data_IF_003347176310
#
_entry.id   IF_003347176310
#
_cell.length_a   1.000
_cell.length_b   1.000
_cell.length_c   1.000
_cell.angle_alpha   90.00
_cell.angle_beta   90.00
_cell.angle_gamma   90.00
#
_symmetry.space_group_name_H-M   'P 1'
#
loop_
_entity.id
_entity.type
_entity.pdbx_description
1 polymer ?
#
# COMPACT_ATOMS: atom_id res chain seq x y z
N UNK A 1 9.52 -14.90 -11.26
CA UNK A 1 10.40 -13.84 -10.83
C UNK A 1 9.34 -12.65 -9.90
N UNK A 2 9.28 -12.14 -8.99
CA UNK A 2 8.03 -11.58 -8.42
C UNK A 2 8.40 -10.15 -9.21
N UNK A 3 7.62 -9.19 -9.57
CA UNK A 3 7.16 -8.07 -10.23
C UNK A 3 7.51 -6.72 -9.38
N UNK A 4 6.75 -6.58 -8.08
CA UNK A 4 7.25 -5.96 -7.04
C UNK A 4 8.09 -6.71 -5.58
N UNK A 5 9.42 -5.98 -5.88
CA UNK A 5 9.87 -6.10 -4.74
C UNK A 5 10.32 -5.40 -3.31
N UNK A 6 9.98 -5.55 -2.06
CA UNK A 6 10.68 -3.77 -1.97
C UNK A 6 10.72 -4.60 -0.14
N UNK A 7 12.15 -3.52 0.12
CA UNK A 7 12.17 -3.91 1.58
C UNK A 7 12.12 -2.44 2.21
N UNK A 8 12.78 -2.30 3.72
CA UNK A 8 12.44 -1.09 4.41
C UNK A 8 11.33 -0.30 4.52
N UNK A 9 9.88 -0.88 4.03
CA UNK A 9 8.83 0.22 3.98
C UNK A 9 7.80 -0.17 5.20
N UNK A 10 7.36 1.16 5.07
CA UNK A 10 5.87 1.00 6.26
C UNK A 10 5.31 0.79 5.86
N UNK A 11 4.81 -0.56 5.99
CA UNK A 11 3.47 -1.67 5.94
C UNK A 11 2.04 -1.06 6.60
N UNK A 12 1.11 -0.71 5.74
CA UNK A 12 0.27 0.13 5.82
C UNK A 12 -1.06 -1.20 6.04
N UNK A 13 -0.58 -1.53 6.98
CA UNK A 13 -1.93 -3.16 7.36
C UNK A 13 -3.11 -2.77 8.67
N UNK A 14 -4.10 -3.72 7.96
CA UNK A 14 -5.72 -3.24 9.23
C UNK A 14 -5.21 -3.25 10.17
N UNK A 15 -4.80 -3.50 10.98
CA UNK A 15 -4.69 -3.09 12.58
C UNK A 15 -3.10 -2.13 12.78
N UNK A 16 -2.66 -1.89 11.99
CA UNK A 16 -1.38 -1.00 12.17
C UNK A 16 -0.48 -0.61 11.08
N UNK A 17 0.50 -0.18 10.87
CA UNK A 17 1.90 0.41 10.71
C UNK A 17 2.81 -0.88 11.03
N UNK A 18 3.57 -1.87 10.04
CA UNK A 18 4.49 -2.63 10.60
C UNK A 18 5.64 -2.08 9.61
N UNK A 19 6.72 -2.26 10.10
CA UNK A 19 8.01 -1.95 9.03
C UNK A 19 8.68 -3.14 8.92
N UNK A 20 8.64 -3.47 7.86
CA UNK A 20 8.80 -4.59 6.92
C UNK A 20 8.93 -4.39 5.38
N UNK A 21 8.60 -5.76 4.12
CA UNK A 21 9.28 -6.17 3.35
C UNK A 21 7.93 -7.02 2.52
N UNK A 22 7.39 -6.61 1.57
CA UNK A 22 6.41 -7.03 0.53
C UNK A 22 6.78 -7.57 -0.79
N UNK A 23 6.06 -8.58 -1.28
CA UNK A 23 6.89 -9.28 -2.44
C UNK A 23 5.63 -9.32 -3.26
N UNK A 24 5.23 -8.63 -4.27
CA UNK A 24 4.37 -9.09 -5.37
C UNK A 24 4.51 -9.52 -6.41
N UNK A 25 3.69 -10.37 -7.36
CA UNK A 25 3.81 -10.71 -8.34
C UNK A 25 2.65 -9.96 -9.46
N UNK A 26 2.05 -10.33 -10.60
CA UNK A 26 1.32 -9.77 -11.49
C UNK A 26 0.31 -10.15 -10.93
N UNK A 27 -1.16 -9.51 -10.65
CA UNK A 27 -2.18 -9.54 -9.71
C UNK A 27 -2.19 -9.41 -8.95
N UNK A 28 -1.39 -10.06 -7.76
CA UNK A 28 -1.75 -10.26 -6.32
C UNK A 28 -0.16 -10.51 -5.19
N UNK A 29 -0.35 -10.23 -4.25
CA UNK A 29 0.85 -10.16 -3.16
C UNK A 29 0.61 -11.25 -2.92
N UNK A 30 1.75 -11.48 -2.85
CA UNK A 30 2.63 -13.01 -2.24
C UNK A 30 3.19 -13.30 -1.02
N UNK A 31 4.06 -12.06 -0.43
CA UNK A 31 4.60 -12.17 1.44
C UNK A 31 4.26 -10.69 1.46
N UNK A 32 4.09 -10.71 3.16
CA UNK A 32 3.97 -9.70 3.48
C UNK A 32 4.66 -9.33 5.09
N UNK A 33 5.92 -8.53 5.18
CA UNK A 33 6.72 -8.93 6.41
C UNK A 33 7.41 -9.94 6.75
N UNK A 34 7.88 -10.55 5.38
CA UNK A 34 9.14 -11.28 5.56
C UNK A 34 10.43 -10.98 4.76
N UNK A 35 11.22 -11.30 5.70
CA UNK A 35 13.13 -10.94 4.89
C UNK A 35 12.76 -11.54 3.54
N UNK A 36 13.01 -10.85 3.14
CA UNK A 36 13.79 -10.96 1.44
C UNK A 36 15.30 -11.13 0.91
N UNK A 37 15.53 -12.04 0.65
CA UNK A 37 16.89 -11.95 -0.51
C UNK A 37 17.20 -11.67 -1.61
N UNK A 38 15.91 -11.67 -2.25
CA UNK A 38 16.10 -11.36 -3.59
C UNK A 38 16.87 -10.45 -4.36
N UNK A 39 17.91 -10.59 -4.88
CA UNK A 39 18.64 -9.62 -5.90
C UNK A 39 17.70 -8.56 -6.81
N UNK A 40 17.86 -7.36 -6.46
CA UNK A 40 17.04 -6.35 -7.00
C UNK A 40 15.88 -5.43 -6.32
N UNK A 41 15.58 -6.04 -5.05
CA UNK A 41 14.54 -5.49 -4.00
C UNK A 41 14.50 -4.22 -4.06
N UNK A 42 13.52 -3.10 -4.46
CA UNK A 42 13.81 -2.17 -4.02
C UNK A 42 13.93 -1.43 -2.53
N UNK A 43 14.76 -0.89 -2.19
CA UNK A 43 14.50 0.05 -0.72
C UNK A 43 13.64 1.35 -0.88
N UNK A 44 12.86 0.74 -0.03
CA UNK A 44 11.94 2.04 0.33
C UNK A 44 12.12 3.03 1.03
N UNK A 45 13.52 3.15 1.67
CA UNK A 45 13.72 4.10 2.63
C UNK A 45 13.29 4.85 3.76
N UNK A 46 12.07 3.76 4.22
CA UNK A 46 11.27 3.96 5.44
C UNK A 46 9.76 4.35 4.76
N UNK A 47 9.71 4.83 3.35
CA UNK A 47 8.63 5.16 2.98
C UNK A 47 6.92 4.16 2.97
N UNK A 48 6.27 4.85 2.94
CA UNK A 48 5.05 4.22 3.23
C UNK A 48 4.51 3.27 2.05
N UNK A 49 4.13 2.01 2.40
CA UNK A 49 3.43 1.41 1.40
C UNK A 49 1.52 1.30 1.99
N UNK A 50 0.95 1.55 1.11
CA UNK A 50 -0.51 1.67 1.32
C UNK A 50 -1.02 0.33 0.04
N UNK A 51 -2.54 -0.25 0.44
CA UNK A 51 -2.70 -1.00 -0.75
C UNK A 51 -3.71 0.32 -1.51
N UNK A 52 -3.78 -0.03 -3.03
CA UNK A 52 -4.42 0.50 -3.84
C UNK A 52 -5.76 1.56 -3.12
N UNK A 53 -6.19 2.33 -3.31
CA UNK A 53 -7.40 3.81 -3.27
C UNK A 53 -8.50 2.59 -3.66
N UNK A 54 -9.52 2.35 -3.08
CA UNK A 54 -11.13 1.92 -3.47
C UNK A 54 -11.98 2.99 -3.00
N UNK A 55 -12.31 3.62 -3.88
CA UNK A 55 -13.42 4.69 -3.24
C UNK A 55 -14.83 4.29 -3.91
N UNK A 56 -15.58 4.97 -3.42
CA UNK A 56 -17.32 4.73 -3.33
C UNK A 56 -18.09 6.26 -3.57
N UNK A 57 -17.04 7.19 -2.92
CA UNK A 57 -17.71 8.75 -2.87
C UNK A 57 -16.35 9.35 -3.04
N UNK A 58 -16.50 10.61 -3.99
CA UNK A 58 -15.17 11.46 -4.46
C UNK A 58 -15.33 12.28 -3.10
N UNK A 59 -16.26 12.67 -2.00
CA UNK A 59 -16.17 13.73 -1.15
C UNK A 59 -15.17 13.39 0.41
N UNK A 60 -14.51 11.87 0.24
CA UNK A 60 -14.18 11.57 1.14
C UNK A 60 -12.29 11.37 1.08
N UNK A 61 -11.81 11.56 -0.36
CA UNK A 61 -10.66 11.68 -0.65
C UNK A 61 -9.62 12.56 0.53
N UNK A 62 -10.04 14.00 -0.02
CA UNK A 62 -9.48 15.06 -0.01
C UNK A 62 -9.79 15.35 1.59
N UNK A 63 -11.03 14.77 2.78
CA UNK A 63 -10.68 15.10 4.10
C UNK A 63 -9.29 14.49 4.93
N UNK A 64 -9.07 13.09 3.81
CA UNK A 64 -8.13 11.77 4.68
C UNK A 64 -6.36 12.28 3.87
N UNK A 65 -6.34 12.74 2.73
CA UNK A 65 -5.28 12.72 2.04
C UNK A 65 -4.18 14.08 2.91
N UNK A 66 -5.11 14.65 4.15
CA UNK A 66 -4.06 15.61 5.01
C UNK A 66 -3.33 15.23 6.06
N UNK A 67 -3.04 13.44 6.76
CA UNK A 67 -2.67 13.25 7.48
C UNK A 67 -1.68 14.23 7.82
N UNK A 68 -2.74 15.18 9.13
CA UNK A 68 -1.79 16.21 10.05
C UNK A 68 -1.33 15.37 10.81
N UNK A 69 0.14 16.12 11.50
CA UNK A 69 1.55 15.74 12.38
C UNK A 69 0.46 14.35 13.52
N UNK A 70 0.09 13.38 13.43
CA UNK A 70 -0.29 12.25 14.54
C UNK A 70 -1.33 11.68 13.50
N UNK A 71 -1.68 12.17 12.70
CA UNK A 71 -2.94 10.96 11.77
C UNK A 71 -2.50 9.52 11.54
N UNK A 72 -3.55 8.88 12.12
CA UNK A 72 -3.14 7.11 12.09
C UNK A 72 -3.74 6.95 10.15
N UNK A 73 -2.92 6.43 9.49
CA UNK A 73 -3.23 6.09 8.01
C UNK A 73 -4.40 5.50 8.09
N UNK A 74 -5.90 6.10 7.85
CA UNK A 74 -7.37 5.11 7.88
C UNK A 74 -6.87 4.53 6.79
N UNK A 75 -6.61 2.35 7.05
CA UNK A 75 -6.93 1.66 6.12
C UNK A 75 -8.68 1.33 5.85
N UNK A 76 -9.28 1.77 6.90
CA UNK A 76 -10.73 1.99 6.27
C UNK A 76 -10.65 2.32 5.18
N UNK A 77 -10.02 3.62 4.60
CA UNK A 77 -10.03 4.26 3.24
C UNK A 77 -10.36 3.19 2.28
N UNK A 78 -9.30 2.35 2.53
CA UNK A 78 -9.58 1.05 1.17
C UNK A 78 -10.35 -0.18 1.41
N UNK A 79 -10.12 -0.49 2.81
CA UNK A 79 -10.67 -1.92 2.94
C UNK A 79 -12.67 -1.84 3.38
N UNK A 80 -12.89 -0.68 3.78
CA UNK A 80 -14.35 -0.33 3.93
C UNK A 80 -15.19 -0.01 2.72
N UNK A 81 -14.41 0.88 1.47
CA UNK A 81 -15.03 1.11 0.00
C UNK A 81 -15.02 -0.52 -0.72
N UNK A 82 -13.78 -1.55 -0.25
CA UNK A 82 -14.18 -2.37 -1.01
C UNK A 82 -14.77 -3.73 -0.28
N UNK A 83 -15.36 -3.69 1.10
CA UNK A 83 -16.12 -4.66 1.79
C UNK A 83 -17.91 -4.37 1.23
N UNK A 84 -17.92 -2.70 1.20
CA UNK A 84 -19.12 -2.28 1.27
C UNK A 84 -19.18 -2.51 -0.79
N UNK A 85 -18.73 -2.86 -1.40
CA UNK A 85 -18.75 -3.49 -3.02
C UNK A 85 -18.64 -4.95 -2.92
N UNK A 86 -18.46 -5.46 -2.31
CA UNK A 86 -18.00 -6.63 -2.11
C UNK A 86 -16.74 -7.22 -2.72
N UNK A 87 -15.90 -6.20 -2.74
CA UNK A 87 -14.88 -6.90 -3.65
C UNK A 87 -13.60 -7.36 -2.22
N UNK A 88 -13.37 -8.59 -2.28
CA UNK A 88 -12.52 -9.62 -1.28
C UNK A 88 -11.33 -9.44 -1.83
N UNK A 89 -11.28 -9.08 -3.31
CA UNK A 89 -9.50 -9.57 -3.63
C UNK A 89 -9.15 -7.93 -3.37
N UNK A 90 -9.43 -7.47 -2.97
CA UNK A 90 -8.41 -5.58 -2.87
C UNK A 90 -8.99 -5.06 -1.42
N UNK A 91 -8.09 -4.15 -1.22
CA UNK A 91 -8.00 -2.97 0.15
C UNK A 91 -7.37 -3.07 1.17
N UNK A 92 -6.74 -4.33 1.32
CA UNK A 92 -5.63 -4.52 2.73
C UNK A 92 -4.46 -5.25 1.59
N UNK A 93 -3.53 -4.74 2.54
CA UNK A 93 -1.51 -5.71 2.43
C UNK A 93 -1.75 -7.02 3.11
N UNK A 94 -2.49 -7.96 2.48
CA UNK A 94 -2.41 -9.41 2.67
C UNK A 94 -2.13 -10.09 1.52
N UNK A 95 -1.44 -11.48 1.81
CA UNK A 95 -1.39 -12.64 0.82
C UNK A 95 -2.53 -12.55 0.12
N UNK A 96 -2.49 -12.85 -1.39
CA UNK A 96 -3.47 -13.35 -2.03
C UNK A 96 -4.42 -12.24 -2.52
N UNK A 97 -3.96 -11.01 -1.93
CA UNK A 97 -4.84 -9.48 -2.37
C UNK A 97 -4.37 -8.64 -3.01
N UNK A 98 -5.22 -8.06 -4.07
CA UNK A 98 -4.57 -7.82 -5.72
C UNK A 98 -3.51 -6.68 -5.23
N UNK A 99 -2.51 -6.98 -5.95
CA UNK A 99 -1.33 -6.18 -5.82
C UNK A 99 -1.14 -4.79 -6.53
N UNK A 100 -2.64 -3.72 -6.39
CA UNK A 100 -2.99 -2.61 -6.59
C UNK A 100 -1.97 -1.57 -5.15
N UNK A 101 -0.67 -0.89 -5.42
CA UNK A 101 -0.11 -0.35 -4.24
C UNK A 101 -0.04 0.85 -4.78
N UNK A 102 0.27 1.34 -3.89
CA UNK A 102 1.26 2.87 -3.60
C UNK A 102 2.31 3.46 -2.72
N UNK A 103 2.97 3.90 -3.00
CA UNK A 103 4.21 4.19 -2.08
C UNK A 103 4.37 5.62 -2.16
N UNK A 104 4.38 6.00 -0.80
CA UNK A 104 4.03 7.43 -0.28
C UNK A 104 5.21 7.51 0.64
N UNK A 105 5.71 9.08 0.78
CA UNK A 105 6.60 9.50 1.20
C UNK A 105 6.13 10.66 1.80
N UNK A 106 6.50 10.93 2.72
CA UNK A 106 6.51 12.35 3.64
C UNK A 106 7.36 13.40 3.71
N UNK A 107 7.16 14.43 3.38
CA UNK A 107 7.84 15.52 2.57
C UNK A 107 7.38 16.77 3.68
N UNK A 108 8.46 17.18 4.32
CA UNK A 108 7.36 18.38 5.18
C UNK A 108 6.13 18.26 6.14
N UNK A 109 6.24 16.76 6.54
CA UNK A 109 4.59 16.35 6.67
C UNK A 109 3.85 16.04 6.42
N UNK A 110 4.05 16.57 4.90
CA UNK A 110 3.06 15.99 3.60
C UNK A 110 2.96 14.59 2.78
N UNK A 111 1.91 14.15 2.84
CA UNK A 111 2.40 12.71 2.09
C UNK A 111 2.22 13.26 0.41
N UNK A 112 3.59 12.36 -0.17
CA UNK A 112 3.48 12.11 -1.33
C UNK A 112 3.39 11.07 -2.13
N UNK A 113 2.24 11.09 -3.22
CA UNK A 113 2.57 9.71 -3.98
C UNK A 113 3.70 9.59 -5.09
N UNK A 114 4.82 8.30 -4.13
CA UNK A 114 5.74 8.33 -5.44
C UNK A 114 6.23 7.41 -6.51
N UNK A 115 5.47 6.63 -6.25
CA UNK A 115 4.98 5.40 -7.11
C UNK A 115 4.03 4.54 -7.04
N UNK A 116 3.12 4.12 -7.91
CA UNK A 116 2.10 3.71 -8.09
C UNK A 116 2.07 1.94 -8.97
N UNK A 117 1.56 1.26 -8.32
CA UNK A 117 1.04 -0.19 -8.63
C UNK A 117 -0.20 -0.75 -9.17
N UNK A 118 -0.46 -1.21 -10.58
CA UNK A 118 -1.79 -1.58 -10.51
C UNK A 118 -1.41 -2.86 -11.01
N UNK A 119 -1.88 -3.68 -10.45
CA UNK A 119 -1.64 -5.21 -10.29
C UNK A 119 -0.06 -5.85 -10.33
N UNK A 120 0.78 -5.27 -9.41
CA UNK A 120 2.20 -5.24 -9.29
C UNK A 120 2.74 -5.07 -10.78
N UNK A 121 1.93 -4.05 -11.41
CA UNK A 121 3.05 -3.21 -12.54
C UNK A 121 2.50 -1.84 -12.17
N UNK A 122 4.03 -1.38 -12.32
CA UNK A 122 4.14 0.19 -12.04
C UNK A 122 4.14 0.74 -13.37
N UNK A 123 2.98 2.09 -13.04
CA UNK A 123 1.92 3.02 -14.07
C UNK A 123 2.95 4.21 -13.79
N UNK A 124 3.16 4.83 -12.45
CA UNK A 124 3.98 5.90 -12.23
C UNK A 124 5.53 5.74 -11.83
#
# INVERSE_FOLDING_TARGET
MPFLCCTNARLVMPDGVVHGSLTAEIGSIRDVDTPTSISGALDFKGDYLLPGLVEIHTDNIEKHFLPRSGVRWPTSLTANPAQALGLTDRGELLPGKRADLLRVRMVDDVPVVVAVWREGRQVI
#
